data_IF_388149622750
#
_entry.id   IF_388149622750
#
_cell.length_a   1.000
_cell.length_b   1.000
_cell.length_c   1.000
_cell.angle_alpha   90.00
_cell.angle_beta   90.00
_cell.angle_gamma   90.00
#
_symmetry.space_group_name_H-M   'P 1'
#
loop_
_entity.id
_entity.type
_entity.pdbx_description
1 polymer ?
#
# COMPACT_ATOMS: atom_id res chain seq x y z
N UNK A 1 -42.05 14.62 53.29
CA UNK A 1 -42.17 13.14 53.62
C UNK A 1 -40.96 13.29 52.17
N UNK A 2 -39.53 12.83 52.37
CA UNK A 2 -38.54 11.87 51.18
C UNK A 2 -39.43 10.61 50.82
N UNK A 3 -39.29 9.78 49.96
CA UNK A 3 -38.46 9.60 48.91
C UNK A 3 -39.47 9.09 47.76
N UNK A 4 -37.97 8.93 46.75
CA UNK A 4 -37.49 7.61 46.42
C UNK A 4 -36.65 8.77 44.62
N UNK A 5 -35.76 8.15 44.92
CA UNK A 5 -34.29 8.28 43.52
C UNK A 5 -34.94 7.30 42.48
N UNK A 6 -34.55 8.03 41.73
CA UNK A 6 -34.28 7.60 40.12
C UNK A 6 -32.89 6.98 39.85
N UNK A 7 -32.79 5.37 40.49
CA UNK A 7 -31.49 4.75 39.71
C UNK A 7 -30.75 5.11 38.56
N UNK A 8 -29.75 5.24 38.55
CA UNK A 8 -28.62 5.30 37.81
C UNK A 8 -28.33 3.83 37.02
N UNK A 9 -28.12 3.95 35.72
CA UNK A 9 -27.12 2.89 35.70
C UNK A 9 -27.32 1.58 34.38
N UNK A 10 -27.86 1.53 33.10
CA UNK A 10 -27.25 0.82 32.54
C UNK A 10 -26.52 1.37 31.22
N UNK A 11 -24.95 1.41 31.66
CA UNK A 11 -24.46 1.22 30.12
C UNK A 11 -24.09 -0.15 29.64
N UNK A 12 -24.98 -0.37 27.91
CA UNK A 12 -25.26 -1.49 27.98
C UNK A 12 -24.21 -1.07 26.38
N UNK A 13 -23.17 -0.92 26.17
CA UNK A 13 -22.45 -1.31 25.09
C UNK A 13 -20.89 -0.88 25.28
N UNK A 14 -19.91 -1.96 25.77
CA UNK A 14 -18.82 -1.56 25.37
C UNK A 14 -18.19 -2.98 24.90
N UNK A 15 -18.33 -3.16 23.60
CA UNK A 15 -17.76 -3.93 22.66
C UNK A 15 -16.49 -4.54 22.66
N UNK A 16 -16.24 -5.66 23.35
CA UNK A 16 -15.12 -6.33 23.81
C UNK A 16 -13.45 -5.64 22.89
N UNK A 17 -13.52 -5.22 23.27
CA UNK A 17 -11.61 -4.92 22.73
C UNK A 17 -10.88 -5.78 23.33
N UNK A 18 -10.83 -6.89 22.41
CA UNK A 18 -9.92 -7.94 23.26
C UNK A 18 -8.52 -7.34 22.48
N UNK A 19 -7.59 -6.82 23.71
CA UNK A 19 -6.24 -6.75 23.32
C UNK A 19 -5.48 -8.45 23.23
N UNK A 20 -5.58 -8.84 22.44
CA UNK A 20 -4.54 -10.39 21.61
C UNK A 20 -2.89 -9.70 21.90
N UNK A 21 -2.58 -9.65 23.28
CA UNK A 21 -0.90 -9.55 22.91
C UNK A 21 -0.48 -10.47 21.59
N UNK A 22 0.45 -10.04 21.22
CA UNK A 22 0.87 -10.43 19.76
C UNK A 22 0.61 -9.83 18.24
N UNK A 23 1.00 -8.61 18.03
CA UNK A 23 1.86 -8.03 16.89
C UNK A 23 1.25 -8.02 15.30
N UNK A 24 -0.17 -8.81 15.22
CA UNK A 24 -0.49 -8.55 14.27
C UNK A 24 -2.31 -8.13 14.55
N UNK A 25 -2.62 -6.33 14.06
CA UNK A 25 -3.72 -5.70 13.95
C UNK A 25 -4.40 -6.81 13.06
N UNK A 26 -5.48 -7.61 13.58
CA UNK A 26 -6.37 -8.30 12.85
C UNK A 26 -7.11 -7.46 12.50
N UNK A 27 -7.16 -7.48 10.82
CA UNK A 27 -7.90 -6.38 9.88
C UNK A 27 -9.46 -6.54 10.40
N UNK A 28 -10.11 -5.76 10.82
CA UNK A 28 -11.33 -5.81 10.76
C UNK A 28 -12.26 -6.03 9.54
N UNK A 29 -13.22 -7.37 9.53
CA UNK A 29 -14.29 -7.16 8.03
C UNK A 29 -14.58 -6.16 7.96
N UNK A 30 -14.80 -4.90 8.32
CA UNK A 30 -14.61 -3.56 7.56
C UNK A 30 -13.81 -2.73 6.90
N UNK A 31 -12.37 -3.10 7.55
CA UNK A 31 -11.64 -2.01 6.18
C UNK A 31 -11.23 -3.32 5.54
N UNK A 32 -10.94 -4.67 5.29
CA UNK A 32 -11.49 -5.41 4.31
C UNK A 32 -12.70 -5.38 3.23
N UNK A 33 -13.62 -4.63 3.23
CA UNK A 33 -14.42 -4.08 2.77
C UNK A 33 -14.62 -2.60 1.84
N UNK A 34 -13.87 -2.04 2.52
CA UNK A 34 -13.42 -0.72 2.57
C UNK A 34 -12.39 -0.75 1.37
N UNK A 35 -10.84 -1.55 1.52
CA UNK A 35 -10.11 -1.47 0.33
C UNK A 35 -10.67 -2.26 -0.52
N UNK A 36 -11.95 -3.02 -0.91
CA UNK A 36 -12.30 -3.43 -2.63
C UNK A 36 -13.24 -2.50 -2.52
N UNK A 37 -13.97 -1.32 -1.89
CA UNK A 37 -14.12 -0.08 -2.69
C UNK A 37 -13.10 1.04 -3.01
N UNK A 38 -11.72 0.54 -2.60
CA UNK A 38 -10.75 1.56 -3.41
C UNK A 38 -9.88 0.84 -4.19
N UNK A 39 -10.23 -0.71 -4.12
CA UNK A 39 -9.29 -1.29 -5.44
C UNK A 39 -10.43 -1.42 -6.70
N UNK A 40 -12.10 -0.95 -6.54
CA UNK A 40 -12.56 -1.26 -7.42
C UNK A 40 -12.43 0.67 -8.31
N UNK A 41 -12.46 1.54 -7.05
CA UNK A 41 -12.02 2.75 -7.91
C UNK A 41 -10.67 2.92 -8.33
N UNK A 42 -9.75 2.90 -7.91
CA UNK A 42 -8.43 2.72 -8.47
C UNK A 42 -8.38 1.31 -10.21
N UNK A 43 -9.27 1.08 -10.09
CA UNK A 43 -9.31 -0.10 -11.62
C UNK A 43 -10.53 0.94 -12.71
N UNK A 44 -11.41 1.80 -12.24
CA UNK A 44 -11.81 2.59 -12.99
C UNK A 44 -12.02 3.70 -12.95
N UNK A 45 -11.05 4.38 -12.42
CA UNK A 45 -10.76 5.73 -12.51
C UNK A 45 -9.13 6.14 -12.83
N UNK A 46 -8.54 5.29 -12.54
CA UNK A 46 -6.62 4.79 -11.86
C UNK A 46 -6.12 6.09 -11.34
N UNK A 47 -7.25 6.46 -10.17
CA UNK A 47 -6.82 7.25 -9.06
C UNK A 47 -7.61 6.63 -7.70
N UNK A 48 -6.09 6.43 -7.08
CA UNK A 48 -6.05 6.49 -5.47
C UNK A 48 -4.88 7.04 -5.35
N UNK A 49 -4.92 8.38 -4.88
CA UNK A 49 -3.95 8.84 -3.85
C UNK A 49 -4.16 8.78 -2.68
N UNK A 50 -3.29 8.65 -1.92
CA UNK A 50 -3.34 8.42 -0.22
C UNK A 50 -4.04 7.04 0.47
N UNK A 51 -4.63 5.80 -0.75
CA UNK A 51 -5.24 5.09 -0.53
C UNK A 51 -4.70 4.14 0.79
N UNK A 52 -5.98 3.56 1.63
CA UNK A 52 -5.05 2.25 1.78
C UNK A 52 -5.67 1.12 1.56
N UNK A 53 -4.88 0.47 0.65
CA UNK A 53 -4.82 -0.57 -0.09
C UNK A 53 -3.56 -1.52 0.48
N UNK A 54 -3.30 -2.04 1.61
CA UNK A 54 -2.27 -2.93 2.07
C UNK A 54 -2.63 -4.37 1.99
N UNK A 55 -1.96 -4.98 1.20
CA UNK A 55 -2.13 -6.39 1.52
C UNK A 55 -3.04 -6.72 0.46
N UNK A 56 -3.40 -5.99 -0.70
CA UNK A 56 -4.49 -6.47 -1.68
C UNK A 56 -3.62 -6.79 -2.82
N UNK A 57 -4.75 -7.70 -3.92
CA UNK A 57 -3.99 -8.17 -4.68
C UNK A 57 -4.67 -7.65 -5.72
N UNK A 58 -3.37 -7.00 -6.59
CA UNK A 58 -3.47 -6.36 -8.17
C UNK A 58 -2.42 -7.16 -8.89
N UNK A 59 -2.05 -8.18 -8.30
CA UNK A 59 -1.37 -9.45 -9.81
C UNK A 59 -2.33 -9.07 -10.71
N UNK A 60 -1.27 -8.98 -12.28
CA UNK A 60 -1.30 -8.69 -13.47
C UNK A 60 -2.29 -7.39 -14.22
N UNK A 61 -3.06 -6.68 -13.06
CA UNK A 61 -3.92 -5.39 -13.45
C UNK A 61 -2.77 -4.57 -14.50
N UNK A 62 -4.02 -3.95 -15.53
CA UNK A 62 -3.39 -2.83 -15.94
C UNK A 62 -3.41 -1.47 -14.91
N UNK A 63 -2.99 -0.77 -14.33
CA UNK A 63 -2.22 0.33 -13.86
C UNK A 63 -1.66 1.28 -14.20
N UNK A 64 -0.84 1.48 -15.51
CA UNK A 64 -0.22 2.00 -16.45
C UNK A 64 -1.09 3.69 -16.23
N UNK A 65 -0.12 4.83 -16.33
CA UNK A 65 -0.80 6.19 -15.99
C UNK A 65 -1.81 6.45 -14.40
N UNK A 66 -1.38 5.10 -13.97
CA UNK A 66 -2.18 5.64 -12.52
C UNK A 66 -1.63 6.50 -11.17
N UNK A 67 -2.61 6.63 -10.21
CA UNK A 67 -2.21 8.27 -9.67
C UNK A 67 -2.25 7.55 -8.41
N UNK A 68 -1.15 6.54 -7.99
CA UNK A 68 -0.97 6.42 -6.44
C UNK A 68 0.18 7.20 -5.54
N UNK A 69 0.04 8.22 -5.61
CA UNK A 69 0.91 9.34 -4.78
C UNK A 69 0.28 9.31 -3.39
N UNK A 70 1.46 8.43 -2.60
CA UNK A 70 1.03 8.26 -1.31
C UNK A 70 0.18 7.44 -0.70
N UNK A 71 0.00 6.45 -1.58
CA UNK A 71 -1.18 4.90 -1.36
C UNK A 71 0.16 4.01 -0.92
N UNK A 72 -1.08 3.64 0.35
CA UNK A 72 -0.34 2.63 1.50
C UNK A 72 -0.22 1.20 1.16
N UNK A 73 0.77 0.83 0.05
CA UNK A 73 0.63 -0.26 -0.65
C UNK A 73 1.60 -1.52 0.09
N UNK A 74 1.68 -1.79 1.33
CA UNK A 74 2.59 -2.21 2.34
C UNK A 74 2.32 -4.02 1.84
N UNK A 75 3.28 -4.87 2.06
CA UNK A 75 2.65 -6.02 1.29
C UNK A 75 1.57 -6.40 0.66
N UNK A 76 1.31 -5.50 -0.39
CA UNK A 76 0.45 -5.70 -1.57
C UNK A 76 1.11 -6.81 -2.81
N UNK A 77 0.26 -7.53 -2.87
CA UNK A 77 0.54 -8.01 -4.37
C UNK A 77 0.82 -7.13 -5.65
N UNK A 78 1.55 -6.96 -6.25
CA UNK A 78 1.34 -6.20 -7.43
C UNK A 78 2.62 -7.12 -8.58
N UNK A 79 2.28 -8.54 -8.39
CA UNK A 79 3.47 -9.87 -9.15
C UNK A 79 2.50 -9.22 -10.60
N UNK A 80 3.51 -8.88 -11.90
CA UNK A 80 3.29 -8.49 -13.09
C UNK A 80 1.89 -7.81 -13.46
N UNK A 81 2.06 -6.86 -12.46
CA UNK A 81 1.03 -5.59 -12.69
C UNK A 81 1.74 -4.35 -13.59
N UNK A 82 1.06 -3.74 -14.63
CA UNK A 82 1.17 -2.97 -15.44
C UNK A 82 1.48 -1.70 -14.80
N UNK A 83 2.34 -0.57 -14.27
CA UNK A 83 2.12 0.33 -13.23
C UNK A 83 3.08 1.52 -14.51
N UNK A 84 2.86 0.90 -15.85
CA UNK A 84 4.21 2.23 -16.32
C UNK A 84 3.50 3.57 -16.16
N UNK A 85 4.82 4.51 -16.38
CA UNK A 85 3.97 6.27 -16.03
C UNK A 85 3.57 5.88 -14.84
N UNK A 86 3.12 5.00 -13.72
CA UNK A 86 2.19 5.10 -12.84
C UNK A 86 3.07 6.35 -11.63
N UNK A 87 2.21 7.74 -10.74
CA UNK A 87 2.84 8.18 -10.17
C UNK A 87 2.41 7.14 -8.75
N UNK A 88 4.17 6.64 -8.30
CA UNK A 88 3.75 5.90 -7.20
C UNK A 88 4.57 7.29 -5.64
N UNK A 89 4.67 8.51 -6.09
CA UNK A 89 5.67 9.22 -5.70
C UNK A 89 5.03 9.05 -3.83
N UNK A 90 6.51 8.74 -2.99
CA UNK A 90 5.72 9.20 -1.70
C UNK A 90 5.29 8.00 -0.99
N UNK A 91 4.84 6.87 -2.08
CA UNK A 91 4.04 5.36 -1.84
C UNK A 91 4.75 4.45 -1.00
N UNK A 92 4.23 4.12 0.32
CA UNK A 92 4.42 2.88 0.52
C UNK A 92 4.43 1.83 0.22
N UNK A 93 5.44 1.17 -0.19
CA UNK A 93 5.40 -0.03 -1.02
C UNK A 93 6.46 -1.41 0.31
N UNK A 94 6.44 -1.27 1.18
CA UNK A 94 7.35 -2.11 2.14
C UNK A 94 6.87 -3.68 2.25
N UNK A 95 7.62 -4.36 1.77
CA UNK A 95 7.11 -6.00 0.98
C UNK A 95 6.41 -6.13 0.43
N UNK A 96 5.81 -5.05 -0.22
CA UNK A 96 5.34 -5.26 -1.51
C UNK A 96 6.38 -6.53 -2.58
N UNK A 97 5.17 -7.35 -2.88
CA UNK A 97 5.32 -8.61 -4.30
C UNK A 97 5.10 -7.51 -5.48
N UNK A 98 6.38 -6.78 -6.00
CA UNK A 98 6.61 -6.37 -7.51
C UNK A 98 7.24 -7.42 -8.40
N UNK A 99 7.09 -8.68 -8.60
CA UNK A 99 7.96 -9.18 -9.24
C UNK A 99 7.66 -8.88 -10.32
N UNK A 100 8.03 -9.54 -11.72
CA UNK A 100 8.01 -9.27 -13.42
C UNK A 100 6.73 -8.14 -13.30
N UNK A 101 6.50 -7.20 -12.11
CA UNK A 101 5.91 -5.83 -12.69
C UNK A 101 6.71 -4.97 -13.55
N UNK A 102 5.96 -4.20 -14.35
CA UNK A 102 6.01 -2.89 -15.50
C UNK A 102 5.99 -1.44 -14.39
N UNK A 103 7.34 -1.13 -14.07
CA UNK A 103 7.36 0.10 -13.38
C UNK A 103 7.97 1.41 -14.11
N UNK A 104 8.46 0.79 -15.97
CA UNK A 104 8.89 1.75 -16.64
C UNK A 104 8.47 3.15 -16.85
N UNK A 105 8.95 3.91 -16.66
CA UNK A 105 8.48 5.53 -16.50
C UNK A 105 7.84 6.12 -15.33
N UNK A 106 7.86 5.16 -14.52
CA UNK A 106 6.84 5.04 -13.42
C UNK A 106 7.51 6.35 -12.38
N UNK A 107 6.90 6.87 -11.24
CA UNK A 107 7.35 7.95 -10.69
C UNK A 107 7.36 7.23 -9.25
N UNK A 108 8.52 7.22 -8.51
CA UNK A 108 8.73 6.49 -7.36
C UNK A 108 9.52 7.22 -6.04
N UNK A 109 9.80 8.66 -6.75
CA UNK A 109 10.16 9.46 -5.91
C UNK A 109 10.08 9.58 -4.60
N UNK A 110 10.70 9.53 -3.58
CA UNK A 110 10.82 8.85 -1.94
C UNK A 110 9.65 7.91 -1.37
N UNK A 111 9.47 6.83 -3.07
CA UNK A 111 9.00 5.76 -2.03
C UNK A 111 9.81 4.93 -1.35
N UNK A 112 9.09 4.45 -0.52
CA UNK A 112 9.74 3.74 0.28
C UNK A 112 9.31 2.14 -0.17
N UNK A 113 10.24 1.30 -0.68
CA UNK A 113 10.16 -0.43 -1.15
C UNK A 113 11.05 -1.28 -0.37
N UNK A 114 11.37 -0.49 1.06
CA UNK A 114 12.09 -1.59 1.95
C UNK A 114 11.33 -2.80 2.07
N UNK A 115 12.44 -4.23 1.64
CA UNK A 115 12.20 -5.44 1.32
C UNK A 115 10.69 -5.98 0.62
N UNK A 116 10.74 -4.72 -0.67
CA UNK A 116 9.69 -5.25 -1.59
C UNK A 116 10.53 -6.28 -2.83
N UNK A 117 9.80 -6.95 -2.89
CA UNK A 117 10.68 -7.93 -3.88
C UNK A 117 10.09 -7.32 -5.65
N UNK A 118 11.20 -7.10 -6.37
CA UNK A 118 11.20 -6.66 -7.68
C UNK A 118 11.82 -7.52 -8.66
N UNK A 119 12.16 -8.85 -8.47
CA UNK A 119 12.60 -9.65 -8.97
C UNK A 119 12.09 -9.61 -10.65
N UNK A 120 12.94 -9.37 -11.27
CA UNK A 120 11.94 -9.21 -12.64
C UNK A 120 11.30 -7.92 -12.87
N UNK A 121 11.40 -7.12 -12.60
CA UNK A 121 10.47 -5.97 -12.59
C UNK A 121 11.54 -5.07 -13.45
N UNK A 122 10.62 -4.33 -14.12
CA UNK A 122 11.46 -3.56 -15.64
C UNK A 122 11.38 -2.12 -14.83
N UNK A 123 12.05 -1.13 -14.98
CA UNK A 123 12.36 0.05 -14.23
C UNK A 123 12.91 1.03 -15.05
N UNK A 124 13.22 0.60 -16.38
CA UNK A 124 13.54 1.65 -17.06
C UNK A 124 13.05 2.43 -17.22
N UNK A 125 13.60 4.25 -17.02
CA UNK A 125 13.12 5.45 -17.17
C UNK A 125 12.55 5.55 -16.01
N UNK A 126 12.41 4.85 -14.44
CA UNK A 126 11.51 4.88 -13.30
C UNK A 126 12.94 6.26 -12.49
N UNK A 127 11.62 7.06 -11.69
CA UNK A 127 12.48 8.25 -11.01
C UNK A 127 12.14 7.75 -9.55
N UNK A 128 13.70 7.19 -9.47
CA UNK A 128 13.81 6.26 -7.86
C UNK A 128 14.60 7.42 -7.14
N UNK A 129 14.68 9.29 -7.38
CA UNK A 129 15.41 9.83 -6.49
C UNK A 129 14.87 9.31 -4.81
N UNK A 130 15.51 10.12 -4.02
CA UNK A 130 15.28 9.55 -2.73
C UNK A 130 14.20 8.55 -2.47
N UNK A 131 14.48 7.33 -3.20
CA UNK A 131 13.49 6.13 -2.66
C UNK A 131 14.30 5.06 -2.07
N UNK A 132 13.70 4.57 -1.24
CA UNK A 132 14.25 3.59 0.14
C UNK A 132 14.65 2.24 -0.62
N UNK A 133 15.41 1.39 -0.83
CA UNK A 133 15.10 0.59 -1.20
C UNK A 133 16.24 -0.69 -0.49
N UNK A 134 16.06 0.20 1.03
CA UNK A 134 16.39 -1.09 2.12
C UNK A 134 15.98 -2.63 1.95
N UNK A 135 17.17 -3.55 1.75
CA UNK A 135 16.59 -4.89 1.65
C UNK A 135 15.59 -5.08 0.54
N UNK A 136 15.45 -4.63 -0.57
CA UNK A 136 14.69 -4.51 -2.03
C UNK A 136 15.65 -5.75 -2.55
N UNK A 137 15.11 -6.59 -3.00
CA UNK A 137 15.40 -7.78 -3.95
C UNK A 137 14.77 -7.22 -5.17
N UNK A 138 16.31 -8.23 -6.62
CA UNK A 138 15.66 -8.67 -7.99
C UNK A 138 15.93 -6.26 -8.00
N UNK A 139 16.54 -5.83 -7.08
CA UNK A 139 17.53 -4.10 -7.73
C UNK A 139 18.49 -4.38 -8.49
N UNK A 140 18.77 -4.53 -9.53
CA UNK A 140 20.08 -4.34 -10.79
C UNK A 140 20.34 -2.49 -10.54
N UNK A 141 20.62 -2.45 -8.99
CA UNK A 141 21.25 -0.85 -8.90
C UNK A 141 22.70 -1.01 -10.63
N UNK A 142 22.27 -0.49 -11.86
CA UNK A 142 23.31 -0.30 -12.63
C UNK A 142 23.47 1.16 -12.20
N UNK A 143 24.83 1.46 -11.44
CA UNK A 143 25.44 2.72 -10.57
C UNK A 143 25.50 3.41 -12.08
N UNK A 144 24.74 3.69 -12.64
CA UNK A 144 25.19 5.09 -13.85
C UNK A 144 25.60 5.99 -12.84
N UNK A 145 27.25 5.91 -13.31
CA UNK A 145 28.70 6.58 -13.17
C UNK A 145 27.85 7.70 -14.29
N UNK A 146 27.06 9.00 -13.90
CA UNK A 146 27.43 10.11 -14.62
C UNK A 146 29.33 10.17 -14.64
N UNK A 147 30.06 9.91 -15.36
CA UNK A 147 31.29 10.45 -15.76
C UNK A 147 30.81 11.77 -16.26
N UNK A 148 30.80 12.80 -15.88
CA UNK A 148 31.34 14.08 -16.61
C UNK A 148 32.50 14.71 -15.13
#
# INVERSE_FOLDING_TARGET
>A
MASEETVRGQAADIGEAVVGEEGALTRTPQEDERRKILVERLLDENQCPECDLQKVDLSGRWLSDADLERADLRGANLKGTDLKNANLKGADLRGADLREADLRDADLYMANLEGADLTGARMEGALLDSADLTGALGVRVDAAGKEE
#
